data_IF_288081643718
#
_entry.id   IF_288081643718
#
_cell.length_a   1.000
_cell.length_b   1.000
_cell.length_c   1.000
_cell.angle_alpha   90.00
_cell.angle_beta   90.00
_cell.angle_gamma   90.00
#
_symmetry.space_group_name_H-M   'P 1'
#
loop_
_entity.id
_entity.type
_entity.pdbx_description
1 polymer ?
#
# COMPACT_ATOMS: atom_id res chain seq x y z
N UNK A 1 -39.57 -4.70 14.23
CA UNK A 1 -38.88 -4.23 12.66
C UNK A 1 -37.78 -3.82 12.89
N UNK A 2 -36.30 -4.24 12.86
CA UNK A 2 -35.23 -3.68 13.13
C UNK A 2 -34.19 -3.67 11.68
N UNK A 3 -34.57 -1.86 11.53
CA UNK A 3 -33.79 -1.18 10.21
C UNK A 3 -32.49 -1.53 10.75
N UNK A 4 -31.53 -2.48 10.62
CA UNK A 4 -30.43 -2.14 10.57
C UNK A 4 -30.31 -2.22 9.46
N UNK A 5 -29.52 -0.97 8.82
CA UNK A 5 -28.79 -0.57 7.37
C UNK A 5 -28.31 0.51 7.68
N UNK A 6 -27.14 0.50 6.56
CA UNK A 6 -26.02 1.49 7.35
C UNK A 6 -26.01 3.01 6.17
N UNK A 7 -25.49 4.03 7.35
CA UNK A 7 -24.94 4.86 6.52
C UNK A 7 -24.04 5.97 7.21
N UNK A 8 -22.83 6.20 6.35
CA UNK A 8 -22.21 7.53 6.39
C UNK A 8 -20.87 7.45 7.29
N UNK A 9 -19.71 7.02 6.67
CA UNK A 9 -18.70 7.40 7.52
C UNK A 9 -18.34 8.52 8.11
N UNK A 10 -17.91 8.77 9.36
CA UNK A 10 -17.78 9.88 10.16
C UNK A 10 -16.72 10.85 9.55
N UNK A 11 -17.25 11.92 9.82
CA UNK A 11 -15.90 12.63 9.24
C UNK A 11 -14.43 12.81 9.28
N UNK A 12 -14.58 11.82 10.60
CA UNK A 12 -13.16 11.09 10.55
C UNK A 12 -12.59 10.09 9.72
N UNK A 13 -13.37 9.16 9.87
CA UNK A 13 -13.33 7.95 8.62
C UNK A 13 -12.66 8.53 7.52
N UNK A 14 -13.82 9.78 6.99
CA UNK A 14 -12.99 9.93 5.81
C UNK A 14 -11.98 10.80 5.32
N UNK A 15 -11.78 11.66 6.61
CA UNK A 15 -10.17 12.19 7.19
C UNK A 15 -9.42 11.24 6.83
N UNK A 16 -9.28 10.23 7.35
CA UNK A 16 -8.13 9.20 8.18
C UNK A 16 -7.87 8.35 6.39
N UNK A 17 -9.54 8.23 5.26
CA UNK A 17 -9.00 8.09 4.59
C UNK A 17 -8.37 8.55 3.27
N UNK A 18 -8.67 9.99 3.50
CA UNK A 18 -8.13 10.94 2.83
C UNK A 18 -6.49 11.24 2.70
N UNK A 19 -6.17 11.04 4.37
CA UNK A 19 -4.37 10.78 4.89
C UNK A 19 -3.85 9.41 4.52
N UNK A 20 -4.77 8.19 4.24
CA UNK A 20 -3.76 7.14 3.79
C UNK A 20 -3.55 7.35 2.21
N UNK A 21 -4.88 8.08 1.60
CA UNK A 21 -4.50 8.11 -0.42
C UNK A 21 -3.31 9.17 -0.18
N UNK A 22 -2.85 10.19 0.30
CA UNK A 22 -2.15 11.23 0.20
C UNK A 22 -0.71 10.66 -0.08
N UNK A 23 -0.38 9.39 1.62
CA UNK A 23 0.69 8.90 1.82
C UNK A 23 1.11 8.04 0.43
N UNK A 24 -0.19 7.30 0.33
CA UNK A 24 -0.07 6.30 -0.81
C UNK A 24 0.34 7.16 -2.38
N UNK A 25 0.06 8.01 -2.03
CA UNK A 25 -0.01 8.99 -3.78
C UNK A 25 1.93 9.47 -3.40
N UNK A 26 2.92 9.68 -2.31
CA UNK A 26 3.63 10.02 -1.94
C UNK A 26 4.43 9.01 -2.53
N UNK A 27 4.17 7.98 -1.90
CA UNK A 27 4.71 6.47 -1.91
C UNK A 27 4.70 5.74 -3.43
N UNK A 28 3.49 5.95 -4.41
CA UNK A 28 3.67 5.79 -5.97
C UNK A 28 4.42 6.64 -6.48
N UNK A 29 4.67 7.90 -6.11
CA UNK A 29 5.15 9.02 -6.83
C UNK A 29 6.86 8.73 -6.87
N UNK A 30 7.22 8.61 -5.52
CA UNK A 30 8.76 8.18 -5.18
C UNK A 30 8.78 6.99 -6.00
N UNK A 31 8.62 5.90 -6.18
CA UNK A 31 8.69 4.33 -6.40
C UNK A 31 8.71 4.78 -8.19
N UNK A 32 7.96 5.57 -8.47
CA UNK A 32 7.68 5.72 -10.09
C UNK A 32 8.91 6.48 -10.85
N UNK A 33 9.57 7.59 -9.76
CA UNK A 33 10.93 8.42 -10.21
C UNK A 33 11.76 7.64 -10.01
N UNK A 34 12.24 6.15 -8.91
CA UNK A 34 12.82 5.18 -8.83
C UNK A 34 13.32 4.55 -10.23
N UNK A 35 12.15 4.14 -10.69
CA UNK A 35 11.77 3.05 -12.02
C UNK A 35 12.63 3.48 -13.09
N UNK A 36 11.82 5.03 -13.12
CA UNK A 36 12.26 5.91 -14.45
C UNK A 36 13.51 5.86 -14.28
N UNK A 37 14.49 6.70 -13.38
CA UNK A 37 16.11 6.41 -12.78
C UNK A 37 16.25 5.45 -13.11
N UNK A 38 16.50 3.93 -12.92
CA UNK A 38 16.59 2.88 -13.47
C UNK A 38 16.30 2.41 -15.06
N UNK A 39 15.56 2.86 -15.84
CA UNK A 39 15.08 2.29 -17.27
C UNK A 39 16.36 3.52 -17.87
N UNK A 40 16.09 4.84 -17.40
CA UNK A 40 17.00 5.61 -18.16
C UNK A 40 18.79 5.21 -18.07
N UNK A 41 19.39 4.05 -17.26
CA UNK A 41 20.41 4.17 -16.81
C UNK A 41 21.27 3.43 -18.01
N UNK A 42 20.75 2.58 -18.83
CA UNK A 42 20.66 1.79 -19.82
C UNK A 42 21.64 0.55 -19.59
N UNK A 43 22.46 -0.40 -20.53
CA UNK A 43 22.44 -1.80 -20.22
C UNK A 43 24.21 -1.14 -19.89
N UNK A 44 23.88 -1.46 -18.57
CA UNK A 44 25.62 -1.61 -17.84
C UNK A 44 26.00 -3.05 -17.40
N UNK A 45 26.96 -3.55 -16.90
CA UNK A 45 27.30 -4.69 -16.63
C UNK A 45 26.16 -5.23 -14.79
N UNK A 46 25.70 -4.47 -14.53
CA UNK A 46 24.55 -4.36 -13.12
C UNK A 46 23.27 -5.15 -14.11
N UNK A 47 23.07 -5.45 -14.83
CA UNK A 47 21.48 -5.50 -15.71
C UNK A 47 21.24 -6.70 -14.56
N UNK A 48 21.09 -7.62 -14.04
CA UNK A 48 21.02 -9.10 -12.79
C UNK A 48 20.67 -7.62 -11.21
N UNK A 49 21.38 -6.98 -11.38
CA UNK A 49 20.78 -6.02 -10.14
C UNK A 49 19.67 -5.25 -10.40
N UNK A 50 19.96 -4.36 -11.55
CA UNK A 50 18.53 -3.53 -11.86
C UNK A 50 17.45 -4.04 -12.48
N UNK A 51 17.32 -5.14 -13.08
CA UNK A 51 16.37 -5.75 -12.81
C UNK A 51 15.63 -6.41 -11.98
N UNK A 52 16.64 -7.13 -10.58
CA UNK A 52 15.60 -7.69 -9.16
C UNK A 52 15.31 -5.88 -8.71
N UNK A 53 15.65 -4.75 -8.75
CA UNK A 53 15.00 -3.91 -8.54
C UNK A 53 14.11 -3.40 -9.44
N UNK A 54 14.18 -3.65 -10.21
CA UNK A 54 13.03 -3.15 -11.53
C UNK A 54 11.72 -4.05 -10.84
N UNK A 55 11.63 -4.85 -10.60
CA UNK A 55 10.65 -6.14 -10.33
C UNK A 55 10.11 -5.56 -9.05
N UNK A 56 11.31 -5.28 -7.99
CA UNK A 56 11.24 -4.61 -6.82
C UNK A 56 9.92 -3.30 -6.49
N UNK A 57 10.36 -3.00 -7.29
CA UNK A 57 9.73 -1.77 -7.42
C UNK A 57 8.45 -2.03 -8.16
N UNK A 58 8.15 -2.60 -9.12
CA UNK A 58 6.87 -2.95 -9.84
C UNK A 58 5.79 -3.86 -8.44
N UNK A 59 6.47 -4.62 -7.88
CA UNK A 59 5.92 -5.26 -6.92
C UNK A 59 4.93 -4.16 -5.87
N UNK A 60 6.32 -3.33 -5.49
CA UNK A 60 5.71 -2.52 -4.05
C UNK A 60 4.20 -1.83 -4.99
N UNK A 61 4.74 -0.71 -6.32
CA UNK A 61 3.65 0.05 -6.96
C UNK A 61 2.36 -1.14 -6.91
N UNK A 62 2.74 -2.32 -7.10
CA UNK A 62 1.17 -3.37 -7.31
C UNK A 62 0.60 -3.00 -6.36
N UNK A 63 0.87 -3.10 -4.91
CA UNK A 63 0.96 -3.28 -3.47
C UNK A 63 0.17 -1.53 -3.11
N UNK A 64 1.15 -0.71 -3.60
CA UNK A 64 0.41 0.48 -3.44
C UNK A 64 -1.57 0.53 -4.29
N UNK A 65 -0.92 0.10 -5.73
CA UNK A 65 -2.67 0.46 -6.36
C UNK A 65 -3.56 -0.31 -5.40
N UNK A 66 -3.59 -1.58 -5.29
CA UNK A 66 -3.94 -2.59 -4.36
C UNK A 66 -4.88 -1.93 -2.73
N UNK A 67 -3.94 -1.17 -2.04
CA UNK A 67 -3.54 -0.25 -1.09
C UNK A 67 -5.21 1.13 -1.19
N UNK A 68 -5.01 1.71 -2.77
CA UNK A 68 -5.91 2.76 -3.24
C UNK A 68 -7.36 1.88 -3.49
N UNK A 69 -7.60 0.68 -3.85
CA UNK A 69 -8.55 0.10 -3.99
C UNK A 69 -8.99 -0.73 -2.62
N UNK A 70 -8.29 -0.30 -1.29
CA UNK A 70 -8.53 -0.82 -0.56
C UNK A 70 -9.36 0.13 0.22
N UNK A 71 -8.60 1.51 0.30
CA UNK A 71 -9.14 2.73 0.53
C UNK A 71 -10.45 3.30 0.11
N UNK A 72 -10.85 2.68 -1.06
CA UNK A 72 -11.78 2.78 -1.95
C UNK A 72 -13.45 1.79 -1.09
N UNK A 73 -12.96 0.65 -0.97
CA UNK A 73 -14.18 -0.15 -0.30
C UNK A 73 -14.12 -0.21 1.03
N UNK A 74 -13.35 0.74 1.72
CA UNK A 74 -13.41 1.07 2.99
C UNK A 74 -12.67 -0.33 3.82
N UNK A 75 -11.66 -0.84 3.35
CA UNK A 75 -11.27 -2.09 3.83
C UNK A 75 -9.80 -1.99 4.42
N UNK A 76 -9.29 -0.45 4.20
CA UNK A 76 -7.98 -0.61 4.47
C UNK A 76 -7.59 -0.64 5.82
N UNK A 77 -6.44 -0.66 6.27
CA UNK A 77 -6.15 -0.90 7.86
C UNK A 77 -6.56 -2.14 8.27
N UNK A 78 -6.84 -3.11 7.99
CA UNK A 78 -7.60 -4.62 8.13
C UNK A 78 -6.47 -5.36 7.39
N UNK A 79 -6.13 -6.26 8.33
CA UNK A 79 -4.92 -7.30 7.82
C UNK A 79 -5.88 -8.27 6.76
N UNK A 80 -5.14 -8.89 5.63
CA UNK A 80 -5.92 -9.60 5.12
C UNK A 80 -6.02 -11.10 5.34
N UNK A 81 -5.40 -11.60 5.96
CA UNK A 81 -4.33 -12.66 6.64
C UNK A 81 -5.49 -13.34 8.02
N UNK A 82 -6.11 -12.52 9.22
CA UNK A 82 -6.10 -12.55 10.40
C UNK A 82 -7.76 -11.43 10.33
N UNK A 83 -7.53 -10.62 9.74
CA UNK A 83 -8.99 -9.93 9.21
C UNK A 83 -8.51 -8.88 10.85
N UNK A 84 -7.71 -8.67 11.38
CA UNK A 84 -7.11 -7.88 12.63
C UNK A 84 -6.67 -6.41 12.15
N UNK A 85 -6.97 -5.24 13.14
CA UNK A 85 -6.55 -4.02 12.86
C UNK A 85 -5.25 -4.13 12.40
N UNK A 86 -4.67 -3.40 11.47
CA UNK A 86 -2.99 -2.97 10.97
C UNK A 86 -2.78 -2.44 12.18
N UNK A 87 -1.57 -2.24 12.69
CA UNK A 87 -0.86 -1.15 13.91
C UNK A 87 -1.09 0.47 12.88
N UNK A 88 -1.62 1.65 13.28
CA UNK A 88 -1.47 2.55 12.67
C UNK A 88 0.30 2.79 12.44
N UNK A 89 1.12 3.00 13.50
CA UNK A 89 2.57 3.19 13.49
C UNK A 89 2.81 2.19 12.26
N UNK A 90 2.47 1.07 11.77
CA UNK A 90 3.08 0.26 10.50
C UNK A 90 2.38 0.96 9.15
N UNK A 91 1.14 1.73 9.33
CA UNK A 91 0.84 1.96 8.37
C UNK A 91 1.05 3.20 7.95
N UNK A 92 1.93 4.11 8.75
CA UNK A 92 2.44 5.11 9.11
C UNK A 92 3.81 5.07 8.07
N UNK A 93 4.44 3.77 8.28
CA UNK A 93 5.99 3.29 7.71
C UNK A 93 5.84 2.44 6.21
N UNK A 94 4.77 2.06 5.91
CA UNK A 94 4.41 1.02 5.11
C UNK A 94 2.75 1.26 5.20
N UNK A 95 2.54 2.64 4.20
CA UNK A 95 1.32 2.41 3.53
C UNK A 95 0.46 1.70 3.10
N UNK A 96 1.25 1.36 2.15
CA UNK A 96 0.78 -0.19 1.38
C UNK A 96 0.82 -1.38 1.88
N UNK A 97 0.99 -1.58 2.93
CA UNK A 97 1.01 -3.67 3.62
C UNK A 97 -0.12 -3.67 3.59
N UNK A 98 -0.41 -5.04 3.36
CA UNK A 98 -1.36 -5.84 3.73
C UNK A 98 -2.32 -6.67 4.54
N UNK A 99 -0.86 -6.82 5.39
CA UNK A 99 -0.77 -8.11 6.93
C UNK A 99 -0.35 -6.93 7.71
N UNK A 100 -0.87 -7.47 9.06
CA UNK A 100 -0.17 -7.19 10.14
C UNK A 100 1.61 -7.85 10.47
N UNK A 101 1.97 -7.57 11.06
CA UNK A 101 3.48 -7.54 11.35
C UNK A 101 3.70 -9.30 11.47
N UNK A 102 2.92 -9.95 12.40
CA UNK A 102 2.92 -11.24 12.63
C UNK A 102 1.98 -11.98 11.07
N UNK A 103 1.05 -11.31 10.51
CA UNK A 103 0.93 -12.24 9.24
C UNK A 103 1.84 -12.27 8.34
N UNK A 104 2.78 -10.89 8.42
CA UNK A 104 3.61 -10.46 7.37
C UNK A 104 4.93 -11.64 7.58
N UNK A 105 5.55 -12.09 8.59
CA UNK A 105 6.88 -12.56 8.77
C UNK A 105 6.59 -13.98 8.46
N UNK A 106 5.11 -14.60 8.18
CA UNK A 106 4.80 -16.29 7.55
C UNK A 106 4.69 -15.91 5.99
N UNK A 107 4.40 -14.92 5.39
CA UNK A 107 4.05 -14.70 4.10
C UNK A 107 5.23 -14.57 3.22
N UNK A 108 6.43 -13.90 3.85
CA UNK A 108 7.48 -13.43 3.66
C UNK A 108 8.68 -15.08 3.52
#
# INVERSE_FOLDING_TARGET
>A
MSLDTPQAGTRLERLTAHEARQRLEHERASRLTQLRAIDEAGPNAEEQVLSAQKDTLRRVLAQVEAAFARVQDGSYGICQSCSKPIPVERLEILPYTQFCVPCQRIAD
#
